data_IF_667043375577
#
_entry.id   IF_667043375577
#
_cell.length_a   1.000
_cell.length_b   1.000
_cell.length_c   1.000
_cell.angle_alpha   90.00
_cell.angle_beta   90.00
_cell.angle_gamma   90.00
#
_symmetry.space_group_name_H-M   'P 1'
#
loop_
_entity.id
_entity.type
_entity.pdbx_description
1 polymer ?
#
# COMPACT_ATOMS: atom_id res chain seq x y z
N UNK A 1 4.01 20.40 -6.54
CA UNK A 1 4.53 19.62 -6.70
C UNK A 1 5.89 19.60 -5.90
N UNK A 2 7.00 20.27 -6.95
CA UNK A 2 8.31 19.68 -5.71
C UNK A 2 8.55 19.85 -4.30
N UNK A 3 7.35 21.08 -3.58
CA UNK A 3 7.46 20.74 -2.22
C UNK A 3 6.79 19.64 -1.34
N UNK A 4 5.72 19.18 -1.95
CA UNK A 4 5.13 17.93 -1.64
C UNK A 4 6.05 16.52 -1.83
N UNK A 5 6.72 16.27 -2.59
CA UNK A 5 7.77 15.51 -2.92
C UNK A 5 9.24 15.78 -2.11
N UNK A 6 9.58 16.80 -1.19
CA UNK A 6 10.49 17.08 -0.40
C UNK A 6 9.65 16.70 0.53
N UNK A 7 8.89 17.22 1.53
CA UNK A 7 8.05 16.54 2.30
C UNK A 7 8.06 15.15 2.72
N UNK A 8 7.75 14.76 1.22
CA UNK A 8 7.25 12.52 1.34
C UNK A 8 9.20 11.69 1.98
N UNK A 9 9.66 12.79 1.40
CA UNK A 9 11.45 12.96 1.73
C UNK A 9 11.41 11.58 2.81
N UNK A 10 11.23 11.21 3.69
CA UNK A 10 10.98 10.35 5.08
C UNK A 10 10.61 9.15 4.80
N UNK A 11 9.37 9.11 3.84
CA UNK A 11 9.04 7.59 3.52
C UNK A 11 9.92 7.36 2.12
N UNK A 12 9.56 7.96 1.13
CA UNK A 12 10.55 7.70 0.12
C UNK A 12 11.93 7.62 -0.11
N UNK A 13 12.85 7.66 1.24
CA UNK A 13 13.98 7.10 1.32
C UNK A 13 14.55 6.22 1.90
N UNK A 14 13.23 5.49 2.13
CA UNK A 14 13.24 4.05 3.60
C UNK A 14 13.74 2.98 2.46
N UNK A 15 14.57 2.80 2.73
CA UNK A 15 15.54 1.09 2.21
C UNK A 15 14.30 0.16 1.99
N UNK A 16 13.35 0.20 2.85
CA UNK A 16 12.26 -1.23 3.00
C UNK A 16 11.26 -0.54 2.66
N UNK A 17 11.05 0.20 1.52
CA UNK A 17 9.89 0.49 1.16
C UNK A 17 10.21 0.77 -1.02
N UNK A 18 9.45 0.26 -2.07
CA UNK A 18 9.18 0.68 -3.15
C UNK A 18 8.42 2.17 -3.37
N UNK A 19 8.33 2.65 -4.34
CA UNK A 19 7.99 4.02 -4.94
C UNK A 19 7.94 4.06 -6.02
N UNK A 20 6.40 4.39 -6.61
CA UNK A 20 5.84 4.65 -8.03
C UNK A 20 5.52 6.11 -7.92
N UNK A 21 5.34 6.10 -9.36
CA UNK A 21 5.16 8.26 -9.76
C UNK A 21 4.93 7.91 -10.62
N UNK A 22 3.24 8.42 -10.95
CA UNK A 22 2.34 8.69 -12.00
C UNK A 22 2.53 7.41 -12.94
N UNK A 23 2.10 6.06 -12.47
CA UNK A 23 2.22 4.46 -13.28
C UNK A 23 0.46 4.16 -13.28
N UNK A 24 -0.01 3.36 -13.99
CA UNK A 24 -1.08 3.00 -13.95
C UNK A 24 -0.83 1.45 -13.32
N UNK A 25 -2.13 1.49 -12.22
CA UNK A 25 -2.69 0.35 -11.21
C UNK A 25 -3.58 -0.63 -12.29
N UNK A 26 -3.31 -1.76 -13.36
CA UNK A 26 -3.67 -2.37 -14.10
C UNK A 26 -4.60 -3.71 -13.57
N UNK A 27 -3.49 -4.15 -12.98
CA UNK A 27 -3.83 -5.38 -12.24
C UNK A 27 -5.41 -5.91 -11.82
N UNK A 28 -5.65 -7.08 -12.23
CA UNK A 28 -7.52 -7.17 -11.81
C UNK A 28 -7.35 -7.86 -10.58
N UNK A 29 -7.94 -6.88 -9.69
CA UNK A 29 -8.23 -7.16 -8.46
C UNK A 29 -9.61 -7.07 -8.61
N UNK A 30 -10.19 -7.88 -7.56
CA UNK A 30 -12.57 -7.85 -8.09
C UNK A 30 -13.01 -6.85 -8.26
N UNK A 31 -12.03 -5.42 -7.64
CA UNK A 31 -13.20 -4.55 -7.56
C UNK A 31 -13.74 -4.09 -8.29
N UNK A 32 -13.11 -4.07 -10.18
CA UNK A 32 -13.44 -3.80 -11.14
C UNK A 32 -14.29 -4.60 -11.91
N UNK A 33 -14.51 -5.96 -11.33
CA UNK A 33 -15.24 -6.86 -12.11
C UNK A 33 -16.74 -7.35 -11.65
N UNK A 34 -17.42 -6.07 -10.87
CA UNK A 34 -19.16 -6.46 -11.42
C UNK A 34 -19.86 -5.00 -11.44
N UNK A 35 -21.17 -4.92 -12.40
CA UNK A 35 -21.66 -4.40 -12.09
C UNK A 35 -22.42 -2.60 -11.60
N UNK A 36 -21.03 -1.85 -11.37
CA UNK A 36 -20.97 -0.63 -11.46
C UNK A 36 -20.34 0.19 -12.54
N UNK A 37 -20.24 1.33 -12.84
CA UNK A 37 -19.70 2.19 -14.36
C UNK A 37 -17.90 1.88 -14.42
N UNK A 38 -17.41 1.10 -14.89
CA UNK A 38 -15.88 0.74 -14.62
C UNK A 38 -15.24 1.91 -13.43
N UNK A 39 -14.94 2.35 -12.04
CA UNK A 39 -14.41 2.62 -12.09
C UNK A 39 -12.70 3.08 -12.82
N UNK A 40 -12.21 3.88 -12.91
CA UNK A 40 -11.05 4.50 -14.03
C UNK A 40 -9.76 3.91 -12.91
N UNK A 41 -9.11 3.46 -13.87
CA UNK A 41 -7.90 2.96 -13.74
C UNK A 41 -7.25 3.84 -12.44
N UNK A 42 -6.51 3.81 -11.25
CA UNK A 42 -6.06 4.51 -10.28
C UNK A 42 -4.59 4.42 -10.62
N UNK A 43 -4.14 5.99 -10.85
CA UNK A 43 -3.03 6.58 -11.68
C UNK A 43 -2.46 7.83 -10.26
N UNK A 44 -2.15 7.00 -9.38
CA UNK A 44 -1.46 7.44 -8.35
C UNK A 44 -0.22 8.62 -8.40
N UNK A 45 -0.16 10.08 -8.08
CA UNK A 45 0.95 10.41 -8.61
C UNK A 45 2.46 9.78 -7.82
N UNK A 46 1.82 9.64 -6.51
CA UNK A 46 3.15 8.86 -5.79
C UNK A 46 2.11 7.69 -5.02
N UNK A 47 2.73 6.43 -5.16
CA UNK A 47 2.36 5.30 -4.35
C UNK A 47 3.47 4.74 -3.65
N UNK A 48 3.73 4.53 -2.36
CA UNK A 48 4.31 3.41 -1.41
C UNK A 48 3.95 2.12 -1.12
N UNK A 49 5.03 1.13 -1.22
CA UNK A 49 4.54 -0.08 -0.54
C UNK A 49 6.11 -0.83 -0.02
N UNK A 50 6.18 -1.45 0.17
CA UNK A 50 6.85 -2.68 0.50
C UNK A 50 7.83 -2.99 -0.56
N UNK A 51 9.21 -2.82 -0.33
CA UNK A 51 10.09 -3.66 -1.15
C UNK A 51 10.02 -5.09 -1.39
N UNK A 52 10.48 -5.68 -2.58
CA UNK A 52 10.61 -6.78 -2.09
C UNK A 52 12.56 -7.25 -2.23
N UNK A 53 12.47 -8.11 -1.53
CA UNK A 53 13.66 -8.47 -1.03
C UNK A 53 14.50 -8.95 -2.23
N UNK A 54 15.76 -8.27 -1.81
CA UNK A 54 16.87 -8.82 -2.74
C UNK A 54 17.37 -9.92 -2.21
N UNK A 55 17.69 -10.90 -3.09
CA UNK A 55 18.29 -12.38 -2.46
C UNK A 55 20.13 -12.17 -2.14
N UNK A 56 20.59 -10.79 -3.20
CA UNK A 56 21.83 -10.81 -3.45
C UNK A 56 22.19 -10.22 -2.03
N UNK A 57 21.92 -9.16 -1.55
CA UNK A 57 22.48 -8.46 -0.66
C UNK A 57 22.73 -8.67 1.32
N UNK A 58 21.92 -9.88 1.59
CA UNK A 58 22.51 -10.20 2.99
C UNK A 58 22.46 -11.75 2.99
N UNK A 59 22.90 -12.13 1.87
CA UNK A 59 23.03 -14.04 2.24
C UNK A 59 24.71 -14.13 2.29
N UNK A 60 24.66 -13.91 4.46
CA UNK A 60 25.67 -15.26 4.54
C UNK A 60 25.84 -16.69 4.10
N UNK A 61 26.86 -17.53 3.53
CA UNK A 61 26.20 -18.73 2.80
C UNK A 61 25.58 -19.95 3.55
N UNK A 62 24.45 -19.30 4.55
CA UNK A 62 23.80 -20.72 5.20
C UNK A 62 22.05 -20.27 4.74
N UNK A 63 22.16 -19.31 4.24
CA UNK A 63 20.81 -18.35 3.83
C UNK A 63 20.58 -18.71 2.35
N UNK A 64 21.41 -19.41 1.40
CA UNK A 64 20.84 -19.82 -0.42
C UNK A 64 19.93 -20.80 -0.06
N UNK A 65 19.51 -20.98 0.51
CA UNK A 65 18.63 -22.27 0.23
C UNK A 65 17.25 -21.48 1.15
N UNK A 66 17.14 -20.46 1.50
CA UNK A 66 15.75 -19.96 2.55
C UNK A 66 14.97 -18.98 1.10
N UNK A 67 14.40 -19.07 0.40
CA UNK A 67 13.33 -18.24 -0.01
C UNK A 67 12.46 -17.47 1.23
N UNK A 68 12.83 -16.39 0.85
CA UNK A 68 12.61 -14.97 2.22
C UNK A 68 10.62 -14.71 1.22
N UNK A 69 10.08 -14.65 2.87
CA UNK A 69 8.89 -14.23 2.44
C UNK A 69 8.57 -13.09 1.51
N UNK A 70 9.25 -12.17 1.11
CA UNK A 70 9.16 -10.85 0.62
C UNK A 70 9.99 -10.93 -0.91
N UNK A 71 10.62 -12.29 -1.31
CA UNK A 71 11.78 -12.46 -2.24
C UNK A 71 10.42 -12.15 -3.17
N UNK A 72 10.95 -11.79 -4.34
CA UNK A 72 10.45 -11.59 -5.99
C UNK A 72 9.84 -12.56 -6.42
N UNK A 73 10.68 -13.79 -6.23
CA UNK A 73 10.78 -15.22 -6.24
C UNK A 73 9.34 -15.90 -5.88
N UNK A 74 9.43 -16.00 -4.46
CA UNK A 74 8.28 -15.81 -3.54
C UNK A 74 6.82 -15.31 -4.45
N UNK A 75 7.40 -14.27 -4.63
CA UNK A 75 6.03 -13.23 -4.52
C UNK A 75 5.08 -13.91 -5.87
N UNK A 76 6.18 -13.81 -7.16
CA UNK A 76 5.08 -14.43 -8.51
C UNK A 76 5.45 -15.96 -8.28
N UNK A 77 5.66 -16.57 -7.16
CA UNK A 77 5.56 -18.33 -7.39
C UNK A 77 3.89 -18.34 -6.79
N UNK A 78 4.28 -17.01 -5.58
CA UNK A 78 2.58 -17.41 -4.70
C UNK A 78 1.82 -16.98 -5.57
N UNK A 79 1.69 -15.69 -6.37
CA UNK A 79 0.88 -14.87 -7.56
C UNK A 79 0.42 -16.06 -8.54
N UNK A 80 0.96 -16.89 -9.09
CA UNK A 80 1.20 -18.02 -10.27
C UNK A 80 0.24 -19.39 -9.68
N UNK A 81 0.84 -19.97 -8.56
CA UNK A 81 -0.03 -20.45 -7.14
C UNK A 81 -1.11 -20.49 -6.96
N UNK A 82 -1.65 -19.33 -6.36
CA UNK A 82 -2.90 -18.82 -5.77
C UNK A 82 -3.58 -17.92 -5.86
N UNK A 83 -3.61 -17.35 -7.23
CA UNK A 83 -3.53 -15.71 -7.84
C UNK A 83 -3.56 -14.71 -6.56
N UNK A 84 -2.81 -14.69 -5.40
CA UNK A 84 -2.24 -13.74 -5.11
C UNK A 84 -1.43 -12.61 -6.14
N UNK A 85 -2.20 -11.22 -5.61
CA UNK A 85 -1.81 -10.04 -6.70
C UNK A 85 -1.19 -9.37 -5.65
N UNK A 86 0.45 -9.33 -5.23
CA UNK A 86 1.12 -8.50 -4.59
C UNK A 86 0.97 -7.05 -5.12
N UNK A 87 1.66 -6.77 -6.13
CA UNK A 87 1.54 -5.62 -6.92
C UNK A 87 0.44 -4.93 -7.56
N UNK A 88 0.70 -3.17 -7.59
CA UNK A 88 -0.91 -2.95 -8.58
C UNK A 88 -0.69 -3.38 -9.77
N UNK A 89 0.72 -3.31 -10.47
CA UNK A 89 0.71 -3.61 -12.12
C UNK A 89 1.51 -4.64 -12.12
N UNK A 90 1.85 -5.31 -13.05
CA UNK A 90 3.00 -5.80 -13.12
C UNK A 90 4.23 -5.16 -13.27
N UNK A 91 4.24 -3.89 -14.04
CA UNK A 91 5.21 -2.94 -14.31
C UNK A 91 5.67 -2.44 -13.31
N UNK A 92 4.95 -2.82 -11.96
CA UNK A 92 5.75 -1.59 -10.76
C UNK A 92 6.08 -2.77 -10.06
N UNK A 93 7.42 -3.80 -10.04
CA UNK A 93 7.30 -4.90 -9.04
C UNK A 93 8.02 -4.28 -7.77
N UNK A 94 8.60 -3.07 -8.20
CA UNK A 94 9.17 -2.53 -6.22
C UNK A 94 7.80 -2.08 -5.76
N UNK A 95 6.71 -2.00 -6.52
CA UNK A 95 5.73 -1.55 -5.00
C UNK A 95 5.12 -2.53 -4.50
N UNK A 96 5.23 -3.77 -3.67
CA UNK A 96 4.24 -5.01 -3.23
C UNK A 96 3.27 -4.49 -2.22
N UNK A 97 2.42 -4.74 -2.11
CA UNK A 97 1.51 -4.29 -0.99
C UNK A 97 1.60 -2.78 -0.83
N UNK A 98 0.76 -2.15 -1.43
CA UNK A 98 0.91 -0.65 -1.45
C UNK A 98 0.12 -0.80 -0.18
N UNK A 99 1.01 0.74 0.58
CA UNK A 99 0.59 1.02 2.03
C UNK A 99 -0.03 2.72 2.00
N UNK A 100 0.72 3.48 0.87
CA UNK A 100 0.81 4.85 1.36
C UNK A 100 0.49 5.38 -0.23
N UNK A 101 -0.57 6.04 -0.12
CA UNK A 101 -0.99 6.54 -1.85
C UNK A 101 -0.78 8.12 -1.32
N UNK A 102 0.01 8.91 -2.23
CA UNK A 102 -0.04 10.54 -2.18
C UNK A 102 -0.77 10.73 -3.93
N UNK A 103 -1.84 11.49 -3.68
CA UNK A 103 -2.35 12.75 -4.69
C UNK A 103 -2.37 14.04 -4.53
N UNK A 104 -1.83 15.10 -5.29
CA UNK A 104 -1.80 16.44 -5.32
C UNK A 104 -2.37 17.08 -6.39
N UNK A 105 -2.82 18.19 -6.30
CA UNK A 105 -3.24 18.94 -7.18
C UNK A 105 -2.79 20.55 -7.09
N UNK A 106 -3.08 20.90 -8.00
CA UNK A 106 -2.46 22.45 -8.56
C UNK A 106 -3.63 23.54 -6.97
N UNK A 107 -3.03 24.62 -6.86
CA UNK A 107 -3.94 25.87 -6.07
C UNK A 107 -5.32 25.98 -6.86
N UNK A 108 -4.97 25.96 -7.99
CA UNK A 108 -6.64 26.15 -8.80
C UNK A 108 -7.45 25.16 -9.04
N UNK A 109 -6.81 23.93 -8.65
CA UNK A 109 -8.03 22.32 -8.37
C UNK A 109 -8.57 22.82 -6.86
N UNK A 110 -9.60 21.48 -6.91
CA UNK A 110 -10.51 21.53 -5.54
C UNK A 110 -9.78 20.56 -4.95
N UNK A 111 -9.07 20.49 -3.89
CA UNK A 111 -9.36 18.90 -3.04
C UNK A 111 -9.35 17.70 -3.11
N UNK A 112 -11.08 17.79 -3.15
CA UNK A 112 -12.00 16.69 -3.41
C UNK A 112 -11.67 15.77 -4.67
N UNK A 113 -10.56 16.80 -6.14
CA UNK A 113 -10.17 15.60 -6.64
C UNK A 113 -9.11 14.75 -6.66
N UNK A 114 -8.37 15.55 -6.04
CA UNK A 114 -7.17 14.50 -4.91
C UNK A 114 -7.94 13.78 -4.14
N UNK A 115 -9.01 13.57 -3.71
CA UNK A 115 -9.58 13.13 -2.39
C UNK A 115 -10.28 11.49 -3.47
N UNK A 116 -10.89 12.45 -4.25
CA UNK A 116 -11.66 10.97 -4.94
C UNK A 116 -10.33 10.12 -6.07
N UNK A 117 -9.30 10.88 -6.41
CA UNK A 117 -8.36 10.14 -7.22
C UNK A 117 -7.54 8.74 -6.28
N UNK A 118 -6.91 9.76 -4.86
CA UNK A 118 -6.11 8.98 -3.97
C UNK A 118 -7.40 6.92 -3.53
N UNK A 119 -8.72 8.11 -3.47
CA UNK A 119 -9.85 7.01 -3.39
C UNK A 119 -9.61 5.34 -4.37
N UNK A 120 -9.83 6.11 -5.22
CA UNK A 120 -8.89 4.43 -6.24
C UNK A 120 -8.55 3.87 -5.67
N UNK A 121 -7.16 4.81 -5.54
CA UNK A 121 -5.62 4.14 -5.26
C UNK A 121 -6.04 2.84 -3.61
N UNK A 122 -6.45 3.92 -2.70
CA UNK A 122 -7.00 3.03 -1.67
C UNK A 122 -7.63 1.72 -1.95
N UNK A 123 -8.50 2.08 -2.65
CA UNK A 123 -9.13 0.81 -3.13
C UNK A 123 -8.72 -0.06 -3.32
N UNK A 124 -7.89 0.18 -4.41
CA UNK A 124 -7.12 -1.31 -5.33
C UNK A 124 -5.84 -1.69 -4.02
N UNK A 125 -5.11 -0.93 -3.20
CA UNK A 125 -4.32 -1.07 -1.94
C UNK A 125 -4.87 -2.58 -1.14
N UNK A 126 -6.19 -1.54 -0.95
CA UNK A 126 -6.79 -2.35 0.60
C UNK A 126 -7.54 -4.09 -0.63
N UNK A 127 -7.77 -3.74 -1.88
CA UNK A 127 -8.27 -5.29 -2.58
C UNK A 127 -7.28 -6.05 -2.68
N UNK A 128 -5.99 -5.77 -2.66
CA UNK A 128 -4.72 -6.62 -2.88
C UNK A 128 -4.14 -6.77 -1.45
N UNK A 129 -4.18 -6.16 -0.50
CA UNK A 129 -4.36 -6.72 0.81
C UNK A 129 -5.33 -7.82 1.68
N UNK A 130 -6.43 -8.10 0.65
CA UNK A 130 -7.19 -8.52 1.01
C UNK A 130 -6.99 -9.81 0.21
N UNK A 131 -6.57 -9.83 -1.03
CA UNK A 131 -6.26 -11.41 -0.92
C UNK A 131 -5.13 -11.89 -0.43
N UNK A 132 -4.32 -11.09 0.29
CA UNK A 132 -3.38 -11.63 1.39
C UNK A 132 -4.13 -12.05 2.48
N UNK A 133 -5.02 -11.00 3.30
CA UNK A 133 -5.92 -11.89 3.89
C UNK A 133 -6.10 -13.26 3.89
N UNK A 134 -6.95 -13.45 2.87
CA UNK A 134 -7.72 -14.81 2.28
C UNK A 134 -7.03 -15.25 2.48
N UNK A 135 -5.87 -15.43 1.54
CA UNK A 135 -4.92 -16.81 1.76
C UNK A 135 -4.27 -16.82 2.80
N UNK A 136 -4.17 -16.02 3.88
CA UNK A 136 -3.71 -15.97 5.19
C UNK A 136 -4.69 -17.13 6.09
N UNK A 137 -6.04 -16.82 5.79
CA UNK A 137 -6.99 -16.90 6.58
C UNK A 137 -7.39 -18.78 6.19
N UNK A 138 -6.98 -19.14 4.88
CA UNK A 138 -7.09 -20.26 4.17
C UNK A 138 -5.92 -21.43 4.71
N UNK A 139 -4.91 -20.65 5.27
CA UNK A 139 -3.83 -21.28 6.32
C UNK A 139 -4.18 -21.59 7.33
N UNK A 140 -5.23 -21.05 8.17
CA UNK A 140 -5.72 -21.07 9.84
C UNK A 140 -5.02 -19.91 10.69
N UNK A 141 -4.47 -19.13 9.51
CA UNK A 141 -4.11 -17.79 10.33
C UNK A 141 -5.38 -16.48 10.58
N UNK A 142 -5.57 -16.05 11.99
CA UNK A 142 -6.86 -14.98 12.47
C UNK A 142 -5.47 -13.44 12.23
N UNK A 143 -6.32 -12.50 11.54
CA UNK A 143 -6.28 -11.41 11.65
C UNK A 143 -7.14 -10.51 12.93
N UNK A 144 -6.60 -10.16 14.08
CA UNK A 144 -7.35 -9.71 15.22
C UNK A 144 -7.64 -8.21 14.29
N UNK A 145 -7.34 -7.48 13.68
CA UNK A 145 -7.79 -6.20 12.46
C UNK A 145 -7.06 -5.98 11.58
N UNK A 146 -7.73 -5.46 10.40
CA UNK A 146 -7.23 -5.40 9.24
C UNK A 146 -6.36 -4.37 8.77
N UNK A 147 -5.49 -4.36 8.18
CA UNK A 147 -4.50 -3.33 7.55
C UNK A 147 -5.17 -2.59 6.76
N UNK A 148 -4.27 -1.44 7.58
CA UNK A 148 -5.65 0.04 6.49
C UNK A 148 -4.01 0.54 5.95
N UNK A 149 -4.70 1.42 4.87
CA UNK A 149 -3.71 2.16 3.98
C UNK A 149 -3.98 3.50 3.94
N UNK A 150 -2.96 4.46 3.72
CA UNK A 150 -2.98 5.56 4.37
C UNK A 150 -2.99 6.50 2.66
N UNK A 151 -3.75 7.39 2.81
CA UNK A 151 -3.59 8.16 1.32
C UNK A 151 -3.19 9.90 2.05
N UNK A 152 -2.22 10.64 1.37
CA UNK A 152 -1.96 12.10 1.67
C UNK A 152 -2.35 12.80 0.09
N UNK A 153 -3.18 13.83 0.81
CA UNK A 153 -3.93 14.65 -0.85
C UNK A 153 -3.53 16.33 -0.74
N UNK A 154 -3.40 16.45 -1.70
CA UNK A 154 -3.16 18.06 -1.49
C UNK A 154 -3.24 18.94 -2.55
N UNK A 155 -4.21 20.40 -2.53
CA UNK A 155 -4.29 21.16 -3.14
C UNK A 155 -3.58 22.62 -2.57
N UNK A 156 -2.43 22.62 -3.12
CA UNK A 156 -1.29 23.52 -2.98
C UNK A 156 -0.49 23.30 -1.64
N UNK A 157 -0.24 23.84 -0.41
CA UNK A 157 -0.40 24.43 0.78
C UNK A 157 -1.32 23.73 1.79
N UNK A 158 -2.62 23.41 0.84
CA UNK A 158 -3.73 22.32 1.65
C UNK A 158 -2.90 21.19 1.79
N UNK A 159 -2.95 20.36 2.81
CA UNK A 159 -2.78 18.90 3.14
C UNK A 159 -3.80 18.62 3.92
N UNK A 160 -4.36 16.86 3.28
CA UNK A 160 -5.35 16.46 3.92
C UNK A 160 -4.46 14.92 4.40
N UNK A 161 -4.78 14.28 5.38
CA UNK A 161 -3.90 12.74 5.65
C UNK A 161 -5.38 11.96 5.61
N UNK A 162 -5.43 10.72 5.27
CA UNK A 162 -6.99 9.85 5.17
C UNK A 162 -6.46 8.72 5.88
N UNK A 163 -7.43 7.89 6.20
CA UNK A 163 -6.97 6.33 7.01
C UNK A 163 -7.92 5.98 5.67
N UNK A 164 -7.42 4.96 4.80
CA UNK A 164 -8.58 3.90 4.10
C UNK A 164 -8.56 2.74 5.22
N UNK A 165 -9.96 2.10 5.23
CA UNK A 165 -10.09 0.55 5.69
C UNK A 165 -11.17 0.27 5.50
N UNK A 166 -11.43 -0.99 5.19
CA UNK A 166 -12.91 -1.60 5.20
C UNK A 166 -13.44 -2.14 6.34
N UNK A 167 -14.52 -1.76 6.46
CA UNK A 167 -15.71 -1.92 7.14
C UNK A 167 -16.59 -3.65 6.88
N UNK A 168 -16.14 -4.65 7.58
CA UNK A 168 -17.14 -5.31 7.54
C UNK A 168 -18.51 -5.04 8.07
N UNK A 169 -19.62 -4.21 7.78
CA UNK A 169 -20.97 -3.99 8.06
C UNK A 169 -21.82 -4.35 6.88
N UNK A 170 -22.34 -6.33 7.49
CA UNK A 170 -23.07 -7.49 7.00
C UNK A 170 -22.84 -7.51 5.33
N UNK A 171 -23.87 -8.66 4.60
CA UNK A 171 -23.02 -9.37 3.87
C UNK A 171 -23.19 -8.42 2.66
N UNK A 172 -23.84 -7.28 2.29
CA UNK A 172 -24.15 -6.29 1.09
C UNK A 172 -23.48 -5.07 0.88
N UNK A 173 -23.16 -5.23 1.95
CA UNK A 173 -22.29 -2.99 2.15
C UNK A 173 -20.86 -3.69 2.25
N UNK A 174 -20.35 -4.16 1.70
CA UNK A 174 -18.52 -4.09 1.88
C UNK A 174 -18.07 -2.63 0.92
N UNK A 175 -18.00 -2.15 2.15
CA UNK A 175 -17.52 -0.58 1.64
C UNK A 175 -16.26 -0.05 2.10
N UNK A 176 -15.19 0.69 1.31
CA UNK A 176 -14.23 0.71 1.67
C UNK A 176 -14.20 2.71 2.20
N UNK A 177 -13.65 2.86 3.35
CA UNK A 177 -14.02 4.10 4.30
C UNK A 177 -12.72 4.84 4.01
N UNK A 178 -13.04 6.01 3.57
CA UNK A 178 -11.75 6.54 4.41
C UNK A 178 -11.95 7.97 5.43
N UNK A 179 -11.63 8.03 6.38
CA UNK A 179 -11.14 8.70 7.60
C UNK A 179 -10.27 9.44 8.04
N UNK A 180 -10.49 11.44 7.95
CA UNK A 180 -9.83 12.39 8.16
C UNK A 180 -9.04 11.91 9.12
N UNK A 181 -7.38 11.77 9.31
CA UNK A 181 -6.87 11.69 10.61
C UNK A 181 -6.47 13.33 10.74
N UNK A 182 -6.16 13.80 9.58
CA UNK A 182 -5.55 15.09 9.93
C UNK A 182 -5.70 16.07 8.49
N UNK A 183 -6.03 17.31 8.70
CA UNK A 183 -6.06 18.81 7.66
C UNK A 183 -5.47 19.78 8.33
N UNK A 184 -4.67 20.68 7.38
CA UNK A 184 -3.83 21.60 7.41
C UNK A 184 -3.11 22.32 6.31
N UNK A 185 -2.76 23.24 6.68
CA UNK A 185 -1.72 24.18 6.41
C UNK A 185 -0.19 24.05 6.16
N UNK A 186 0.62 23.62 5.05
CA UNK A 186 2.10 23.72 5.24
C UNK A 186 2.87 25.16 5.03
N UNK A 187 1.93 26.06 5.12
CA UNK A 187 2.35 27.78 5.01
C UNK A 187 2.58 28.00 6.32
N UNK A 188 1.88 27.64 7.37
CA UNK A 188 1.74 27.18 8.71
C UNK A 188 2.77 26.70 9.27
N UNK A 189 3.73 27.36 10.35
CA UNK A 189 4.53 26.81 10.68
C UNK A 189 4.34 25.14 11.56
N UNK A 190 2.81 25.16 12.37
CA UNK A 190 2.59 24.10 13.61
C UNK A 190 1.68 23.23 12.55
N UNK A 191 0.77 23.96 11.45
CA UNK A 191 0.92 22.82 10.11
C UNK A 191 1.59 22.07 9.54
N UNK A 192 3.10 22.56 8.88
CA UNK A 192 4.22 21.39 8.63
C UNK A 192 4.71 21.07 9.43
N UNK A 193 4.54 21.41 11.53
CA UNK A 193 5.53 20.24 12.34
C UNK A 193 4.78 19.43 12.05
N UNK A 194 3.31 19.66 12.16
CA UNK A 194 2.53 18.68 12.10
C UNK A 194 2.38 17.74 11.37
N UNK A 195 2.29 17.89 10.08
CA UNK A 195 2.43 17.04 8.80
C UNK A 195 4.04 15.98 9.14
N UNK A 196 5.13 16.82 9.40
CA UNK A 196 6.14 15.96 9.93
C UNK A 196 6.09 15.11 10.96
N UNK A 197 5.39 15.69 11.86
CA UNK A 197 5.27 14.63 13.12
C UNK A 197 4.85 12.96 12.41
N UNK A 198 3.29 13.62 11.75
CA UNK A 198 2.93 12.42 10.74
C UNK A 198 3.50 11.38 10.26
N UNK A 199 3.86 12.04 9.28
CA UNK A 199 4.84 11.30 8.06
C UNK A 199 5.65 11.04 9.07
N UNK A 200 6.32 11.00 9.98
CA UNK A 200 7.82 10.53 10.95
C UNK A 200 6.52 9.06 11.53
N UNK A 201 5.42 9.33 11.87
CA UNK A 201 4.83 8.25 12.41
C UNK A 201 4.24 6.93 11.47
N UNK A 202 4.00 7.62 10.17
CA UNK A 202 3.32 6.61 9.27
C UNK A 202 4.82 5.82 8.91
N UNK A 203 5.82 6.80 9.17
CA UNK A 203 7.52 5.65 8.96
C UNK A 203 7.73 4.81 9.78
N UNK A 204 7.61 5.25 11.00
CA UNK A 204 7.50 4.21 12.15
C UNK A 204 6.26 2.88 12.10
N UNK A 205 5.53 3.58 12.15
CA UNK A 205 4.17 2.06 11.63
C UNK A 205 4.61 1.20 10.22
N UNK A 206 4.92 1.70 9.12
CA UNK A 206 5.32 0.80 8.24
C UNK A 206 6.56 0.03 8.30
N UNK A 207 7.35 0.25 9.59
CA UNK A 207 8.62 -0.72 9.68
C UNK A 207 8.19 -1.57 10.71
N UNK A 208 8.02 -0.83 11.48
CA UNK A 208 7.02 -1.98 12.78
C UNK A 208 6.11 -2.47 13.13
N UNK A 209 4.85 -2.10 11.68
CA UNK A 209 3.57 -3.03 12.13
C UNK A 209 3.29 -3.26 11.07
N UNK A 210 3.24 -2.36 9.61
CA UNK A 210 2.64 -2.81 8.55
C UNK A 210 3.60 -4.44 7.73
N UNK A 211 4.72 -3.66 7.77
CA UNK A 211 6.10 -4.97 7.02
C UNK A 211 5.67 -5.56 7.70
N UNK A 212 6.06 -5.79 9.25
CA UNK A 212 5.96 -7.32 9.79
C UNK A 212 5.16 -8.10 10.10
N UNK A 213 3.84 -7.46 9.81
CA UNK A 213 2.35 -8.15 9.69
C UNK A 213 2.49 -9.07 8.31
N UNK A 214 2.68 -8.20 7.19
CA UNK A 214 2.58 -8.61 5.86
C UNK A 214 3.54 -10.01 5.61
N UNK A 215 4.94 -9.71 6.39
CA UNK A 215 5.80 -10.73 6.37
C UNK A 215 5.40 -12.12 6.83
N UNK A 216 5.21 -11.67 8.06
CA UNK A 216 4.27 -12.77 9.31
C UNK A 216 3.00 -13.86 8.33
N UNK A 217 2.19 -13.02 7.54
CA UNK A 217 1.10 -13.43 6.70
C UNK A 217 2.00 -14.50 5.35
N UNK A 218 2.76 -14.22 5.04
CA UNK A 218 3.56 -14.76 4.01
C UNK A 218 3.97 -15.23 4.60
N UNK A 219 4.48 -15.69 5.32
CA UNK A 219 5.70 -16.80 5.95
C UNK A 219 4.66 -17.74 6.34
N UNK A 220 3.58 -17.36 7.20
CA UNK A 220 2.85 -18.94 7.15
C UNK A 220 1.74 -19.03 6.08
N UNK A 221 2.13 -18.61 5.36
CA UNK A 221 1.38 -18.87 3.82
C UNK A 221 2.44 -19.87 3.13
N UNK A 222 3.91 -19.76 3.35
CA UNK A 222 4.59 -20.17 2.59
C UNK A 222 4.96 -21.31 3.07
N UNK A 223 4.84 -21.91 4.36
CA UNK A 223 5.20 -22.96 5.72
C UNK A 223 4.14 -23.78 5.17
N UNK A 224 2.64 -23.33 4.75
CA UNK A 224 1.44 -24.16 4.10
C UNK A 224 2.02 -24.79 2.51
N UNK A 225 3.13 -24.69 1.78
CA UNK A 225 3.39 -24.60 0.44
C UNK A 225 4.71 -25.72 1.07
N UNK A 226 4.90 -27.10 0.02
CA UNK A 226 5.74 -27.96 0.08
C UNK A 226 6.11 -27.23 -1.29
N UNK A 227 7.42 -26.45 -1.50
CA UNK A 227 7.95 -26.12 -2.49
C UNK A 227 9.06 -27.30 -2.90
N UNK A 228 7.96 -28.17 -3.54
CA UNK A 228 9.25 -29.61 -3.81
C UNK A 228 9.49 -29.32 -5.03
N UNK A 229 11.46 -28.95 -5.19
CA UNK A 229 12.15 -28.53 -5.76
C UNK A 229 11.80 -29.69 -7.25
#
# INVERSE_FOLDING_TARGET
MHFARRALLPLTTMPEVGVCEDEDWNEPVDLFSADGAPLSTPKPDIAIGLKPSDPTNNATSEQIHKILPMSEEFLEAIRLRKGLHPWPSLSIPDVAFPCFIFEAKSDSSVLFFAENQAAGGVAKALKILEGLEREFQEVGGTLEHPLPVIAACTQGALWEVLLGFRIGLEANHCGIHLVQLWLGQTTDKWGLLQLQIILAQIVLWISHTYRPKVEDMLERIRQSFPIHG
#
